data_IF_601765462369
#
_entry.id   IF_601765462369
#
_cell.length_a   1.000
_cell.length_b   1.000
_cell.length_c   1.000
_cell.angle_alpha   90.00
_cell.angle_beta   90.00
_cell.angle_gamma   90.00
#
_symmetry.space_group_name_H-M   'P 1'
#
loop_
_entity.id
_entity.type
_entity.pdbx_description
1 polymer ?
#
# COMPACT_ATOMS: atom_id res chain seq x y z
N UNK A 1 -5.96 -31.82 -24.76
CA UNK A 1 -6.21 -31.21 -25.80
C UNK A 1 -7.43 -31.87 -26.83
N UNK A 2 -9.10 -31.59 -26.99
CA UNK A 2 -9.72 -32.44 -27.99
C UNK A 2 -9.02 -32.31 -29.31
N UNK A 3 -8.87 -33.59 -30.22
CA UNK A 3 -8.29 -33.35 -31.25
C UNK A 3 -9.67 -33.19 -32.08
N UNK A 4 -10.22 -31.98 -32.82
CA UNK A 4 -10.67 -31.45 -33.90
C UNK A 4 -10.96 -32.22 -34.94
N UNK A 5 -11.51 -32.30 -35.27
CA UNK A 5 -11.73 -32.89 -37.29
C UNK A 5 -12.13 -32.17 -38.14
N UNK A 6 -11.64 -31.96 -39.20
CA UNK A 6 -12.26 -30.88 -40.06
C UNK A 6 -12.64 -31.36 -41.26
N UNK A 7 -13.96 -31.72 -41.14
CA UNK A 7 -14.73 -31.79 -42.15
C UNK A 7 -14.97 -31.03 -44.15
N UNK A 8 -14.13 -29.66 -43.65
CA UNK A 8 -14.05 -28.66 -44.77
C UNK A 8 -13.08 -29.02 -45.62
N UNK A 9 -13.47 -29.01 -46.99
CA UNK A 9 -12.57 -28.37 -48.33
C UNK A 9 -11.93 -27.56 -48.02
N UNK A 10 -12.41 -26.48 -47.41
CA UNK A 10 -11.12 -25.35 -47.43
C UNK A 10 -9.90 -25.48 -46.54
N UNK A 11 -9.02 -25.16 -46.83
CA UNK A 11 -7.33 -24.76 -46.04
C UNK A 11 -8.00 -23.87 -44.47
N UNK A 12 -7.47 -24.56 -43.59
CA UNK A 12 -7.49 -23.71 -42.56
C UNK A 12 -7.00 -22.62 -42.97
N UNK A 13 -7.48 -21.42 -42.44
CA UNK A 13 -6.49 -19.86 -42.65
C UNK A 13 -6.30 -19.59 -41.08
N UNK A 14 -7.07 -19.96 -40.21
CA UNK A 14 -6.45 -19.43 -38.68
C UNK A 14 -7.06 -20.07 -37.81
N UNK A 15 -6.48 -20.63 -36.31
CA UNK A 15 -6.83 -21.27 -35.51
C UNK A 15 -7.92 -20.46 -35.13
N UNK A 16 -9.61 -22.00 -34.33
CA UNK A 16 -9.79 -21.22 -33.48
C UNK A 16 -9.72 -20.87 -32.44
N UNK A 17 -10.11 -19.03 -31.83
CA UNK A 17 -9.49 -18.92 -30.06
C UNK A 17 -10.19 -19.87 -29.45
N UNK A 18 -9.32 -20.01 -28.44
CA UNK A 18 -9.80 -20.96 -26.96
C UNK A 18 -10.24 -19.79 -26.05
N UNK A 19 -12.32 -20.30 -26.28
CA UNK A 19 -12.54 -19.15 -25.65
C UNK A 19 -12.08 -19.01 -24.18
N UNK A 20 -11.86 -20.03 -23.54
CA UNK A 20 -11.81 -20.61 -21.84
C UNK A 20 -9.77 -20.25 -21.24
N UNK A 21 -9.46 -19.52 -22.45
CA UNK A 21 -7.51 -19.58 -22.47
C UNK A 21 -7.40 -18.70 -21.23
N UNK A 22 -8.22 -17.26 -21.40
CA UNK A 22 -7.97 -16.28 -19.66
C UNK A 22 -7.98 -17.26 -18.44
N UNK A 23 -8.84 -17.91 -18.42
CA UNK A 23 -9.01 -19.27 -16.94
C UNK A 23 -7.89 -20.07 -16.99
N UNK A 24 -7.70 -21.21 -18.17
CA UNK A 24 -6.49 -21.93 -18.64
C UNK A 24 -4.72 -20.90 -18.08
N UNK A 25 -4.55 -19.72 -19.07
CA UNK A 25 -3.65 -19.13 -18.63
C UNK A 25 -3.70 -18.02 -17.35
N UNK A 26 -4.30 -17.53 -16.89
CA UNK A 26 -4.29 -16.76 -15.17
C UNK A 26 -4.12 -18.17 -14.14
N UNK A 27 -4.65 -19.55 -14.37
CA UNK A 27 -4.62 -20.45 -13.37
C UNK A 27 -3.20 -21.06 -13.90
N UNK A 28 -2.27 -21.48 -15.04
CA UNK A 28 -1.10 -21.76 -15.31
C UNK A 28 -0.08 -20.48 -14.90
N UNK A 29 -0.37 -19.45 -14.78
CA UNK A 29 0.27 -18.23 -13.97
C UNK A 29 0.34 -18.75 -12.61
N UNK A 30 -0.50 -18.81 -11.88
CA UNK A 30 -0.91 -19.44 -10.60
C UNK A 30 0.05 -20.05 -9.95
N UNK A 31 -0.26 -21.22 -10.78
CA UNK A 31 0.55 -22.31 -10.32
C UNK A 31 1.58 -22.78 -10.99
N UNK A 32 2.47 -22.42 -11.87
CA UNK A 32 3.26 -23.01 -12.83
C UNK A 32 3.70 -24.16 -12.61
N UNK A 33 3.19 -24.97 -12.51
CA UNK A 33 3.29 -26.56 -12.07
C UNK A 33 4.09 -27.14 -13.46
N UNK A 34 3.76 -26.73 -14.77
CA UNK A 34 4.32 -26.94 -15.87
C UNK A 34 6.08 -26.66 -16.19
N UNK A 35 5.91 -25.57 -15.21
CA UNK A 35 7.47 -24.69 -15.23
C UNK A 35 8.71 -25.67 -14.25
N UNK A 36 9.68 -25.56 -14.70
CA UNK A 36 10.91 -26.02 -13.88
C UNK A 36 11.20 -25.47 -12.50
N UNK A 37 11.38 -25.99 -11.59
CA UNK A 37 11.47 -24.93 -10.39
C UNK A 37 12.37 -23.99 -10.43
N UNK A 38 13.96 -23.99 -11.31
CA UNK A 38 14.66 -22.72 -11.40
C UNK A 38 14.20 -21.89 -12.13
N UNK A 39 13.31 -22.23 -12.94
CA UNK A 39 13.12 -21.24 -14.33
C UNK A 39 11.32 -20.35 -13.50
N UNK A 40 11.13 -20.73 -12.27
CA UNK A 40 9.56 -19.95 -11.67
C UNK A 40 9.97 -18.35 -11.78
N UNK A 41 8.91 -18.14 -12.15
CA UNK A 41 8.61 -16.33 -12.39
C UNK A 41 8.36 -16.27 -10.50
N UNK A 42 8.55 -14.84 -10.10
CA UNK A 42 7.80 -14.95 -8.74
C UNK A 42 6.37 -13.83 -8.76
N UNK A 43 5.55 -15.07 -9.08
CA UNK A 43 4.57 -14.62 -9.20
C UNK A 43 3.64 -15.51 -8.90
N UNK A 44 2.12 -15.32 -8.92
CA UNK A 44 1.56 -16.46 -8.05
C UNK A 44 2.03 -17.14 -6.92
N UNK A 45 1.92 -18.23 -6.60
CA UNK A 45 2.11 -18.99 -5.11
C UNK A 45 4.16 -18.78 -5.01
N UNK A 46 4.85 -18.94 -6.34
CA UNK A 46 6.13 -18.44 -6.04
C UNK A 46 6.50 -17.33 -5.42
N UNK A 47 5.26 -16.13 -5.96
CA UNK A 47 5.94 -14.82 -5.63
C UNK A 47 5.82 -14.91 -4.33
N UNK A 48 4.23 -15.41 -3.67
CA UNK A 48 3.54 -15.21 -2.54
C UNK A 48 4.65 -15.51 -1.49
N UNK A 49 5.18 -17.04 -1.76
CA UNK A 49 6.33 -17.67 -0.97
C UNK A 49 7.34 -16.89 -0.89
N UNK A 50 8.27 -16.58 -1.84
CA UNK A 50 9.12 -15.08 -1.63
C UNK A 50 8.50 -14.19 -0.57
N UNK A 51 7.68 -13.79 -1.07
CA UNK A 51 7.42 -12.31 0.34
C UNK A 51 7.22 -13.06 1.26
N UNK A 52 6.72 -14.05 1.67
CA UNK A 52 6.21 -14.67 3.27
C UNK A 52 7.08 -14.94 3.68
N UNK A 53 8.45 -15.54 3.10
CA UNK A 53 9.84 -15.92 3.50
C UNK A 53 10.92 -15.24 3.50
N UNK A 54 12.34 -15.13 4.02
CA UNK A 54 12.53 -15.94 5.31
C UNK A 54 11.48 -15.40 6.36
N UNK A 55 10.81 -15.85 7.60
CA UNK A 55 10.26 -15.90 8.78
C UNK A 55 11.68 -15.91 9.50
N UNK A 56 11.63 -14.87 10.20
CA UNK A 56 13.04 -15.09 11.10
C UNK A 56 12.05 -14.57 12.67
N UNK A 57 13.12 -15.00 14.10
CA UNK A 57 12.52 -14.68 14.94
C UNK A 57 13.16 -13.37 15.54
N UNK A 58 12.58 -12.63 16.32
CA UNK A 58 13.25 -11.32 16.10
C UNK A 58 14.91 -11.41 17.24
N UNK A 59 15.19 -11.90 17.41
CA UNK A 59 17.01 -12.32 17.52
C UNK A 59 17.66 -12.81 16.65
N UNK A 60 16.89 -13.17 15.46
CA UNK A 60 17.63 -13.69 14.33
C UNK A 60 18.22 -15.19 14.75
N UNK A 61 18.17 -16.11 16.01
CA UNK A 61 18.31 -17.25 16.19
C UNK A 61 17.78 -18.21 15.53
N UNK A 62 16.68 -18.20 14.52
CA UNK A 62 15.81 -18.73 14.18
C UNK A 62 15.42 -18.47 12.86
N UNK A 63 15.43 -18.96 11.55
CA UNK A 63 15.13 -19.02 9.88
C UNK A 63 14.25 -19.41 9.51
N UNK A 64 13.17 -19.70 9.31
CA UNK A 64 12.66 -20.34 8.29
C UNK A 64 12.50 -20.11 6.97
N UNK A 65 13.27 -20.62 5.87
CA UNK A 65 13.43 -20.09 4.54
C UNK A 65 12.71 -21.23 3.56
N UNK A 66 11.91 -20.41 2.36
CA UNK A 66 11.56 -21.45 1.38
C UNK A 66 12.18 -21.46 0.21
N UNK A 67 12.33 -23.20 0.10
CA UNK A 67 13.29 -23.24 -1.02
C UNK A 67 12.38 -23.89 -2.36
N UNK A 68 10.77 -24.28 -2.51
CA UNK A 68 10.15 -24.86 -3.86
C UNK A 68 9.14 -25.25 -3.24
N UNK A 69 7.90 -25.21 -4.00
CA UNK A 69 6.82 -25.94 -3.79
C UNK A 69 6.37 -27.14 -4.82
N UNK A 70 6.10 -27.91 -4.67
CA UNK A 70 5.55 -29.37 -5.37
C UNK A 70 3.89 -29.51 -5.47
N UNK A 71 2.88 -29.30 -6.21
CA UNK A 71 1.95 -29.89 -6.51
C UNK A 71 1.82 -31.45 -7.08
N UNK A 72 1.14 -32.28 -6.08
CA UNK A 72 0.42 -33.68 -6.12
C UNK A 72 -0.17 -33.91 -7.77
N UNK A 73 -0.28 -35.07 -8.41
CA UNK A 73 -1.39 -35.49 -9.06
C UNK A 73 -2.79 -35.88 -8.09
N UNK A 74 -3.44 -35.36 -8.89
CA UNK A 74 -5.13 -35.95 -7.93
C UNK A 74 -5.07 -37.39 -7.94
N UNK A 75 -5.50 -37.34 -6.82
CA UNK A 75 -5.90 -38.64 -6.07
C UNK A 75 -7.09 -39.41 -6.79
N UNK A 76 -7.94 -38.74 -7.04
CA UNK A 76 -9.33 -38.75 -7.98
C UNK A 76 -9.26 -38.56 -9.20
N UNK A 77 -10.55 -39.48 -10.22
CA UNK A 77 -10.60 -38.58 -11.57
C UNK A 77 -11.87 -37.75 -11.14
N UNK A 78 -12.09 -36.62 -12.49
CA UNK A 78 -12.93 -35.80 -12.29
C UNK A 78 -14.42 -36.48 -12.38
N UNK A 79 -14.63 -37.55 -13.25
CA UNK A 79 -16.04 -38.60 -12.36
C UNK A 79 -16.42 -39.36 -11.36
N UNK A 80 -15.00 -39.43 -10.87
CA UNK A 80 -15.27 -39.74 -9.69
C UNK A 80 -15.34 -38.80 -8.43
N UNK A 81 -14.89 -37.98 -8.88
CA UNK A 81 -15.16 -36.67 -7.94
C UNK A 81 -16.65 -35.99 -7.85
N UNK A 82 -17.06 -36.24 -8.70
CA UNK A 82 -18.84 -36.00 -9.23
C UNK A 82 -19.23 -36.62 -8.33
N UNK A 83 -19.24 -38.00 -8.39
CA UNK A 83 -19.94 -39.42 -7.91
C UNK A 83 -19.93 -39.30 -6.91
N UNK A 84 -18.65 -39.06 -6.02
CA UNK A 84 -18.43 -39.15 -4.70
C UNK A 84 -18.53 -38.28 -3.68
N UNK A 85 -18.78 -36.86 -4.50
CA UNK A 85 -18.38 -35.67 -3.88
C UNK A 85 -17.63 -35.04 -2.95
N UNK A 86 -16.25 -35.51 -3.38
CA UNK A 86 -15.13 -35.11 -3.48
C UNK A 86 -14.41 -34.30 -4.03
N UNK A 87 -13.42 -32.83 -3.79
CA UNK A 87 -12.72 -32.43 -4.48
C UNK A 87 -11.81 -32.82 -5.09
N UNK A 88 -11.64 -32.51 -6.09
CA UNK A 88 -10.60 -32.81 -7.75
C UNK A 88 -9.41 -31.29 -7.03
N UNK A 89 -8.15 -32.11 -6.38
CA UNK A 89 -7.39 -31.54 -6.35
C UNK A 89 -5.99 -32.81 -6.06
N UNK A 90 -4.97 -31.34 -5.50
CA UNK A 90 -3.52 -32.33 -5.69
C UNK A 90 -3.35 -31.51 -4.40
N UNK A 91 -2.24 -32.39 -3.78
CA UNK A 91 -1.41 -32.05 -2.33
C UNK A 91 -0.35 -31.04 -2.73
N UNK A 92 -0.18 -29.88 -2.09
CA UNK A 92 0.23 -28.75 -2.18
C UNK A 92 1.57 -29.32 -1.05
N UNK A 93 2.80 -29.13 -1.41
CA UNK A 93 3.46 -29.88 -0.73
C UNK A 93 4.98 -28.84 -0.63
N UNK A 94 5.14 -28.35 0.05
CA UNK A 94 6.74 -26.95 0.35
C UNK A 94 7.83 -27.24 0.90
N UNK A 95 8.66 -27.34 0.47
CA UNK A 95 10.13 -27.71 0.91
C UNK A 95 10.88 -26.07 1.44
N UNK A 96 10.69 -26.72 2.51
CA UNK A 96 11.42 -25.36 3.46
C UNK A 96 12.83 -25.95 4.33
N UNK A 97 13.35 -24.91 4.74
CA UNK A 97 14.57 -25.39 5.51
C UNK A 97 14.79 -24.40 6.65
N UNK A 98 14.77 -25.22 7.92
CA UNK A 98 15.09 -24.73 9.07
C UNK A 98 16.65 -24.03 9.32
N UNK A 99 16.97 -22.84 9.56
CA UNK A 99 18.17 -23.04 9.98
C UNK A 99 18.42 -22.49 11.39
N UNK A 100 18.72 -23.47 12.34
CA UNK A 100 19.06 -22.99 13.95
C UNK A 100 20.56 -22.97 13.90
N UNK A 101 20.96 -22.09 15.51
CA UNK A 101 22.04 -21.86 15.91
C UNK A 101 23.30 -22.93 15.26
N UNK A 102 22.95 -24.22 15.63
CA UNK A 102 23.90 -25.65 15.99
C UNK A 102 23.47 -26.45 14.52
N UNK A 103 22.18 -26.14 13.43
CA UNK A 103 22.06 -27.36 12.76
C UNK A 103 21.36 -26.55 11.42
N UNK A 104 21.22 -26.86 10.25
CA UNK A 104 20.41 -26.60 9.22
C UNK A 104 19.14 -27.91 8.45
N UNK A 105 18.37 -27.88 8.68
CA UNK A 105 17.83 -29.05 8.47
C UNK A 105 16.52 -28.42 7.58
N UNK A 106 16.67 -29.51 6.44
CA UNK A 106 15.32 -29.26 4.94
C UNK A 106 14.03 -30.19 5.22
N UNK A 107 13.41 -30.16 4.92
CA UNK A 107 12.08 -31.16 4.91
C UNK A 107 11.24 -30.27 3.86
N UNK A 108 10.51 -31.55 3.72
CA UNK A 108 9.00 -31.09 2.64
C UNK A 108 8.08 -31.44 3.42
N UNK A 109 7.03 -30.33 3.58
CA UNK A 109 6.18 -30.07 4.31
C UNK A 109 4.78 -29.72 3.53
N UNK A 110 3.78 -31.11 3.83
CA UNK A 110 2.63 -30.75 3.51
C UNK A 110 2.01 -29.88 3.74
N UNK A 111 1.10 -29.13 2.92
CA UNK A 111 0.61 -27.70 3.44
C UNK A 111 -1.38 -27.71 3.65
N UNK A 112 -1.82 -28.06 1.96
CA UNK A 112 -2.86 -28.13 1.67
C UNK A 112 -3.14 -29.50 0.27
N UNK A 113 -4.75 -29.31 0.31
CA UNK A 113 -4.87 -30.16 -0.97
C UNK A 113 -5.32 -28.88 -1.80
N UNK A 114 -4.71 -28.59 -3.03
CA UNK A 114 -5.12 -27.44 -3.62
C UNK A 114 -6.14 -27.75 -4.57
N UNK A 115 -7.42 -27.60 -4.79
CA UNK A 115 -8.31 -27.73 -5.93
C UNK A 115 -7.24 -27.46 -7.71
N UNK A 116 -7.89 -28.47 -8.56
CA UNK A 116 -7.05 -28.28 -9.95
C UNK A 116 -8.33 -28.15 -10.32
N UNK A 117 -7.63 -27.21 -11.93
CA UNK A 117 -8.52 -26.98 -12.76
C UNK A 117 -8.52 -28.41 -13.87
N UNK A 118 -10.22 -28.17 -13.97
CA UNK A 118 -10.27 -29.13 -15.26
C UNK A 118 -10.12 -28.89 -16.88
N UNK A 119 -9.85 -29.96 -17.86
CA UNK A 119 -9.70 -29.35 -19.14
C UNK A 119 -10.76 -28.45 -19.78
N UNK A 120 -11.83 -28.45 -18.78
CA UNK A 120 -13.04 -27.17 -19.62
C UNK A 120 -13.08 -25.88 -18.74
N UNK A 121 -11.75 -25.77 -17.91
CA UNK A 121 -11.76 -24.57 -17.50
C UNK A 121 -12.88 -24.42 -16.09
N UNK A 122 -13.32 -25.46 -15.44
CA UNK A 122 -13.63 -25.64 -14.19
C UNK A 122 -13.10 -26.21 -12.98
N UNK A 123 -13.81 -25.79 -11.94
CA UNK A 123 -13.23 -26.30 -10.46
C UNK A 123 -14.33 -27.28 -10.19
N UNK A 124 -13.75 -28.61 -9.33
CA UNK A 124 -14.86 -29.18 -8.64
C UNK A 124 -14.61 -29.37 -7.04
N UNK A 125 -15.47 -28.99 -6.53
CA UNK A 125 -15.55 -28.86 -4.94
C UNK A 125 -16.28 -29.26 -4.19
N UNK A 126 -16.17 -30.36 -3.81
CA UNK A 126 -17.34 -31.07 -2.76
C UNK A 126 -18.26 -32.05 -3.82
N UNK A 127 -17.57 -32.06 -5.15
CA UNK A 127 -18.68 -32.97 -6.37
C UNK A 127 -19.96 -31.85 -6.78
N UNK A 128 -19.46 -30.37 -6.67
CA UNK A 128 -19.74 -29.30 -7.93
C UNK A 128 -18.91 -28.68 -8.58
N UNK A 129 -19.01 -28.65 -9.68
CA UNK A 129 -18.48 -27.52 -10.61
C UNK A 129 -18.75 -26.27 -10.78
N UNK A 130 -17.77 -25.91 -10.15
CA UNK A 130 -17.87 -24.58 -10.30
C UNK A 130 -16.69 -23.87 -10.85
N UNK A 131 -17.11 -22.36 -11.40
CA UNK A 131 -15.82 -21.73 -12.09
C UNK A 131 -16.02 -20.30 -11.58
N UNK A 132 -14.85 -19.84 -11.73
CA UNK A 132 -14.13 -18.68 -11.42
C UNK A 132 -14.74 -17.57 -11.98
N UNK A 133 -15.39 -16.72 -11.27
CA UNK A 133 -16.31 -15.28 -12.21
C UNK A 133 -14.89 -14.23 -12.44
N UNK A 134 -15.19 -13.56 -13.29
CA UNK A 134 -14.52 -12.03 -13.01
C UNK A 134 -14.58 -11.06 -12.37
N UNK A 135 -14.95 -10.54 -11.38
CA UNK A 135 -15.21 -9.29 -10.65
C UNK A 135 -14.21 -8.47 -10.70
N UNK A 136 -15.39 -7.48 -11.25
CA UNK A 136 -14.79 -5.68 -10.98
C UNK A 136 -14.86 -5.57 -9.79
N UNK A 137 -13.54 -4.79 -9.45
CA UNK A 137 -13.28 -4.30 -8.22
C UNK A 137 -12.65 -2.50 -8.35
N UNK A 138 -12.66 -1.55 -7.77
CA UNK A 138 -11.66 -0.52 -8.08
C UNK A 138 -9.96 -0.85 -7.64
N UNK A 139 -9.58 -0.22 -8.54
CA UNK A 139 -8.37 -0.97 -8.74
C UNK A 139 -7.60 0.22 -7.23
N UNK A 140 -6.63 -0.68 -6.76
CA UNK A 140 -5.47 0.19 -6.20
C UNK A 140 -5.03 0.92 -6.41
N UNK A 141 -4.81 2.18 -5.86
CA UNK A 141 -4.27 3.66 -5.75
C UNK A 141 -4.70 4.97 -5.50
N UNK A 142 -4.64 6.07 -6.17
CA UNK A 142 -5.06 7.33 -5.00
C UNK A 142 -5.87 7.99 -6.15
N UNK A 143 -7.58 8.31 -5.46
CA UNK A 143 -8.33 9.16 -6.15
C UNK A 143 -8.19 10.58 -5.84
N UNK A 144 -8.24 11.54 -6.27
CA UNK A 144 -8.76 12.83 -6.42
C UNK A 144 -10.16 13.14 -6.90
N UNK A 145 -11.12 13.94 -5.82
CA UNK A 145 -12.51 14.12 -5.93
C UNK A 145 -12.57 15.69 -6.16
N UNK A 146 -13.17 16.45 -6.53
CA UNK A 146 -14.17 17.47 -5.74
C UNK A 146 -14.90 17.68 -5.56
N UNK A 147 -15.99 17.99 -4.59
CA UNK A 147 -17.53 18.25 -4.64
C UNK A 147 -17.86 19.82 -3.92
N UNK A 148 -18.98 20.26 -4.37
CA UNK A 148 -19.27 21.34 -3.60
C UNK A 148 -20.66 21.13 -2.92
N UNK A 149 -20.15 21.61 -1.53
CA UNK A 149 -21.07 22.16 -0.46
C UNK A 149 -22.13 22.61 -0.70
N UNK A 150 -23.20 22.48 -0.11
CA UNK A 150 -24.51 23.50 -0.21
C UNK A 150 -24.31 24.78 0.20
N UNK A 151 -23.16 25.29 0.85
CA UNK A 151 -22.70 26.67 1.14
C UNK A 151 -22.07 26.86 -0.32
N UNK A 152 -21.89 26.40 -1.37
CA UNK A 152 -20.73 27.38 -2.49
C UNK A 152 -19.33 26.49 -2.25
N UNK A 153 -18.80 26.62 -1.00
CA UNK A 153 -17.12 26.14 -0.97
C UNK A 153 -17.06 24.65 -1.68
N UNK A 154 -16.00 25.04 -2.42
CA UNK A 154 -15.49 23.59 -2.81
C UNK A 154 -14.80 22.53 -2.18
N UNK A 155 -15.10 21.71 -1.71
CA UNK A 155 -14.27 20.59 -0.96
C UNK A 155 -13.42 19.81 -1.59
N UNK A 156 -12.25 19.88 -1.60
CA UNK A 156 -11.27 18.09 -1.96
C UNK A 156 -11.29 17.27 -0.95
N UNK A 157 -11.11 15.94 -1.82
CA UNK A 157 -10.96 14.87 -1.09
C UNK A 157 -9.97 14.03 -1.90
N UNK A 158 -9.11 13.40 -1.37
CA UNK A 158 -8.13 12.25 -1.01
C UNK A 158 -8.23 10.80 -1.11
N UNK A 159 -8.50 9.67 -2.04
CA UNK A 159 -8.89 8.38 -1.61
C UNK A 159 -7.78 7.63 -1.88
N UNK A 160 -7.20 6.82 -0.62
CA UNK A 160 -6.20 5.75 -1.00
C UNK A 160 -7.26 4.73 -1.12
N UNK A 161 -6.93 3.94 -1.95
CA UNK A 161 -7.39 2.03 -1.87
C UNK A 161 -6.06 1.61 -2.36
N UNK A 162 -6.06 0.61 -1.01
CA UNK A 162 -4.50 0.06 -0.66
C UNK A 162 -5.17 -1.70 -1.63
N UNK A 163 -3.99 -2.14 -2.16
CA UNK A 163 -4.51 -3.65 -2.78
C UNK A 163 -5.07 -4.40 -1.77
N UNK A 164 -4.81 -4.72 -0.41
CA UNK A 164 -5.48 -5.63 0.61
C UNK A 164 -5.35 -4.31 1.87
N UNK A 165 -6.70 -4.11 2.56
CA UNK A 165 -6.35 -3.47 4.01
C UNK A 165 -7.45 -2.46 3.83
N UNK A 166 -7.84 -1.64 4.92
CA UNK A 166 -8.60 -0.29 5.37
C UNK A 166 -8.28 0.35 3.88
N UNK A 167 -9.53 1.26 3.54
CA UNK A 167 -9.52 2.90 3.01
C UNK A 167 -9.04 4.06 3.47
N UNK A 168 -8.10 4.55 3.18
CA UNK A 168 -7.54 5.73 4.14
C UNK A 168 -8.38 6.80 3.47
N UNK A 169 -9.74 7.66 3.66
CA UNK A 169 -9.85 9.08 3.06
C UNK A 169 -9.31 10.63 3.43
N UNK A 170 -8.87 11.15 2.86
CA UNK A 170 -8.49 12.52 3.35
C UNK A 170 -9.50 13.30 2.70
N UNK A 171 -9.75 14.51 3.42
CA UNK A 171 -11.25 15.36 3.49
C UNK A 171 -10.89 16.54 4.37
N UNK A 172 -11.16 18.12 3.07
CA UNK A 172 -10.91 19.30 4.19
C UNK A 172 -12.59 19.00 4.55
N UNK A 173 -12.70 19.84 5.65
CA UNK A 173 -13.93 20.16 5.87
C UNK A 173 -14.30 21.94 5.73
N UNK A 174 -15.78 22.20 5.88
CA UNK A 174 -15.81 23.80 5.44
C UNK A 174 -15.11 24.81 6.09
N UNK A 175 -14.53 24.36 7.02
CA UNK A 175 -13.42 25.32 7.82
C UNK A 175 -12.05 25.51 7.41
N UNK A 176 -11.13 24.29 6.21
CA UNK A 176 -10.37 24.31 5.57
C UNK A 176 -9.47 23.04 6.60
N UNK A 177 -10.41 22.47 7.52
CA UNK A 177 -9.44 21.88 8.48
C UNK A 177 -9.28 20.14 7.60
N UNK A 178 -7.81 19.28 7.55
CA UNK A 178 -7.61 18.50 6.87
C UNK A 178 -8.03 17.03 7.84
N UNK A 179 -9.19 16.30 7.66
CA UNK A 179 -9.59 15.08 8.19
C UNK A 179 -9.02 13.95 7.51
N UNK A 180 -8.79 12.41 8.26
CA UNK A 180 -8.46 11.67 7.90
C UNK A 180 -9.87 10.27 8.30
N UNK A 181 -9.98 10.14 7.52
CA UNK A 181 -10.75 8.53 7.63
C UNK A 181 -10.19 7.33 7.60
N UNK A 182 -10.65 6.56 8.18
CA UNK A 182 -10.14 5.30 8.16
C UNK A 182 -11.80 4.28 8.29
N UNK A 183 -11.55 3.40 6.95
CA UNK A 183 -12.80 2.74 6.28
C UNK A 183 -13.91 3.19 7.05
N UNK A 184 -14.22 4.36 6.68
CA UNK A 184 -15.47 5.67 6.87
C UNK A 184 -16.10 5.34 8.31
N UNK A 185 -14.72 4.74 9.31
CA UNK A 185 -15.62 4.61 10.52
C UNK A 185 -15.27 5.80 11.32
N UNK A 186 -13.63 5.78 11.54
CA UNK A 186 -12.98 6.57 12.32
C UNK A 186 -13.01 8.21 11.87
N UNK A 187 -12.94 8.99 12.40
CA UNK A 187 -12.10 10.48 11.48
C UNK A 187 -11.28 11.00 12.85
N UNK A 188 -10.27 11.35 12.43
CA UNK A 188 -9.13 11.72 12.98
C UNK A 188 -8.93 13.17 12.36
N UNK A 189 -8.05 14.28 12.99
CA UNK A 189 -7.11 15.47 12.60
C UNK A 189 -5.68 15.03 11.62
N UNK A 190 -5.73 15.92 10.14
CA UNK A 190 -4.48 14.90 9.47
C UNK A 190 -3.15 15.03 10.09
N UNK A 191 -2.73 16.39 10.75
CA UNK A 191 -1.77 16.01 11.84
C UNK A 191 -1.01 15.04 12.51
N UNK A 192 -2.27 14.40 13.26
CA UNK A 192 -2.62 13.05 14.15
C UNK A 192 -1.94 11.85 13.48
N UNK A 193 -2.69 11.56 11.75
CA UNK A 193 -2.51 10.68 10.92
C UNK A 193 -0.96 11.03 10.87
N UNK A 194 -0.53 11.90 10.33
CA UNK A 194 1.21 11.72 10.02
C UNK A 194 2.20 12.59 10.55
N UNK A 195 1.52 12.59 12.15
CA UNK A 195 2.70 11.82 13.26
C UNK A 195 2.27 10.17 13.37
N UNK A 196 1.72 9.85 13.16
CA UNK A 196 1.92 7.69 13.26
C UNK A 196 2.83 7.54 12.16
N UNK A 197 2.91 8.17 10.95
CA UNK A 197 3.81 8.12 10.02
C UNK A 197 5.05 8.42 10.13
N UNK A 198 5.49 8.71 11.40
CA UNK A 198 7.31 9.57 11.77
C UNK A 198 7.21 11.17 11.27
N UNK A 199 6.22 12.00 10.43
CA UNK A 199 6.37 13.04 10.81
C UNK A 199 5.85 13.62 12.16
N UNK A 200 6.71 13.96 13.63
CA UNK A 200 6.47 13.66 14.66
C UNK A 200 6.13 15.55 14.80
N UNK A 201 7.23 16.31 14.29
CA UNK A 201 7.45 17.61 14.92
C UNK A 201 6.92 18.98 13.81
N UNK A 202 5.83 19.36 14.32
CA UNK A 202 5.20 20.68 13.42
C UNK A 202 5.68 21.08 12.29
N UNK A 203 6.93 21.36 12.68
CA UNK A 203 8.42 21.85 11.59
C UNK A 203 8.17 20.76 10.79
N UNK A 204 8.34 19.83 10.94
CA UNK A 204 8.23 18.84 9.67
C UNK A 204 7.21 18.54 8.87
N UNK A 205 5.64 18.94 9.48
CA UNK A 205 4.76 18.79 9.13
C UNK A 205 4.95 19.85 8.14
N UNK A 206 5.40 21.28 8.28
CA UNK A 206 5.11 22.57 7.50
C UNK A 206 5.91 22.45 6.36
N UNK A 207 7.58 21.84 6.64
CA UNK A 207 7.69 21.62 5.55
C UNK A 207 7.71 20.64 4.09
N UNK A 208 7.06 19.38 5.23
CA UNK A 208 6.61 19.06 4.04
C UNK A 208 4.96 19.02 2.90
N UNK A 209 4.65 20.86 3.23
CA UNK A 209 3.40 20.58 2.74
C UNK A 209 3.82 21.92 2.14
N UNK A 210 4.87 23.09 2.71
CA UNK A 210 4.80 24.86 2.52
C UNK A 210 6.21 24.67 1.97
N UNK A 211 6.60 25.20 0.99
CA UNK A 211 8.41 26.08 0.59
C UNK A 211 8.87 26.48 2.14
N UNK A 212 10.00 26.48 2.50
CA UNK A 212 10.46 27.07 3.07
C UNK A 212 12.03 27.44 3.08
N UNK A 213 12.15 29.00 3.69
CA UNK A 213 12.66 30.24 3.16
C UNK A 213 13.63 29.95 4.58
N UNK A 214 14.89 30.02 4.47
CA UNK A 214 15.86 30.22 5.45
C UNK A 214 16.20 31.61 5.51
N UNK A 215 15.73 32.36 6.51
CA UNK A 215 16.33 33.94 6.75
C UNK A 215 17.36 34.55 7.72
N UNK A 216 18.29 35.33 7.13
CA UNK A 216 19.37 35.63 7.95
C UNK A 216 18.97 37.19 7.85
N UNK A 217 19.08 38.00 9.41
CA UNK A 217 18.71 39.51 9.32
C UNK A 217 19.89 40.13 9.96
N UNK A 218 20.27 41.43 9.47
CA UNK A 218 21.46 42.10 10.09
C UNK A 218 21.16 43.20 10.43
N UNK A 219 19.67 44.07 10.15
CA UNK A 219 19.20 45.03 10.56
C UNK A 219 17.88 44.70 11.00
N UNK A 220 17.29 45.46 12.47
CA UNK A 220 15.59 45.60 12.92
C UNK A 220 14.62 45.95 11.91
N UNK A 221 15.48 46.48 10.51
CA UNK A 221 14.53 47.24 9.76
C UNK A 221 13.83 46.08 8.40
N UNK A 222 14.77 45.19 8.29
CA UNK A 222 14.61 43.72 7.65
C UNK A 222 13.46 42.66 8.17
N UNK A 223 13.93 43.05 9.37
CA UNK A 223 12.26 41.87 10.39
C UNK A 223 11.02 42.85 9.83
N UNK A 224 10.85 43.89 9.64
CA UNK A 224 9.52 44.35 9.67
C UNK A 224 8.98 44.11 7.90
N UNK A 225 9.88 43.80 7.10
CA UNK A 225 9.55 42.92 6.06
C UNK A 225 9.24 41.62 5.80
N UNK A 226 9.00 41.40 6.94
CA UNK A 226 8.85 39.60 7.12
C UNK A 226 7.35 39.12 8.22
N UNK A 227 6.88 40.73 8.23
CA UNK A 227 5.56 41.10 9.26
C UNK A 227 4.47 40.39 8.24
N UNK A 228 3.85 39.34 9.02
CA UNK A 228 2.74 38.46 8.77
C UNK A 228 2.94 36.87 7.34
N UNK A 229 4.64 36.46 7.50
CA UNK A 229 5.04 35.75 7.38
C UNK A 229 4.52 34.50 8.32
N UNK A 230 4.55 33.13 8.24
CA UNK A 230 4.19 32.03 9.35
C UNK A 230 5.31 31.56 9.25
N UNK A 231 6.03 31.41 10.84
CA UNK A 231 7.15 30.69 10.99
C UNK A 231 7.15 28.73 10.54
N UNK A 232 8.34 28.42 9.99
CA UNK A 232 8.73 27.10 9.70
C UNK A 232 9.17 26.30 10.92
N UNK A 233 9.46 27.08 11.87
CA UNK A 233 10.38 26.58 13.34
C UNK A 233 10.17 26.96 14.88
N UNK A 234 10.25 26.33 15.33
CA UNK A 234 9.88 27.38 17.03
C UNK A 234 11.06 28.30 16.97
N UNK A 235 10.84 29.00 17.54
CA UNK A 235 11.92 30.01 18.00
C UNK A 235 12.19 30.17 19.29
N UNK A 236 13.79 30.18 19.77
CA UNK A 236 14.18 30.06 20.69
C UNK A 236 14.64 31.28 21.35
N UNK A 237 14.84 31.85 22.62
CA UNK A 237 15.43 32.86 22.93
C UNK A 237 16.96 32.32 23.42
N UNK A 238 17.70 33.23 22.94
CA UNK A 238 19.42 33.18 22.69
C UNK A 238 19.68 33.31 24.51
N UNK A 239 18.86 33.63 25.25
CA UNK A 239 18.95 34.28 26.66
C UNK A 239 18.45 33.74 27.42
N UNK A 240 17.31 33.28 27.12
CA UNK A 240 16.77 32.87 28.35
C UNK A 240 16.47 31.23 28.12
N UNK A 241 16.76 31.15 26.93
CA UNK A 241 16.73 29.50 26.59
C UNK A 241 14.52 29.12 26.45
N UNK A 242 14.09 30.09 26.39
CA UNK A 242 12.65 30.02 26.42
C UNK A 242 11.94 30.26 24.59
N UNK A 243 11.12 29.44 24.26
CA UNK A 243 10.28 29.33 23.20
C UNK A 243 9.77 30.97 23.19
N UNK A 244 10.41 31.69 22.05
CA UNK A 244 9.65 32.77 22.16
C UNK A 244 7.94 32.81 21.06
N UNK A 245 7.88 31.96 19.99
CA UNK A 245 6.85 31.90 19.42
C UNK A 245 7.40 30.52 18.48
N UNK A 246 6.23 30.02 18.54
CA UNK A 246 5.70 28.17 17.86
C UNK A 246 6.03 28.33 16.40
N UNK A 247 6.70 27.81 15.59
CA UNK A 247 5.98 26.89 14.34
C UNK A 247 4.64 27.27 14.15
N UNK A 248 4.29 27.73 12.54
CA UNK A 248 2.84 27.60 12.47
C UNK A 248 2.28 29.26 12.61
N UNK A 249 2.90 30.48 13.89
CA UNK A 249 2.88 31.26 14.49
C UNK A 249 2.90 32.39 13.51
N UNK A 250 2.23 33.14 12.99
CA UNK A 250 2.76 34.30 12.47
C UNK A 250 3.14 35.53 12.97
N UNK A 251 4.18 36.35 12.27
CA UNK A 251 5.05 37.36 12.61
C UNK A 251 4.40 38.51 12.68
N UNK A 252 4.07 38.64 13.70
CA UNK A 252 3.42 40.17 14.49
C UNK A 252 4.39 41.32 14.70
N UNK A 253 4.04 42.29 14.83
CA UNK A 253 5.07 43.59 15.03
C UNK A 253 5.78 43.44 16.40
N UNK A 254 4.82 42.96 17.45
CA UNK A 254 5.54 43.08 18.22
C UNK A 254 6.10 41.52 18.85
N UNK A 255 5.90 40.38 18.09
CA UNK A 255 7.18 39.53 17.85
C UNK A 255 8.85 39.76 17.62
N UNK A 256 8.37 40.41 16.20
CA UNK A 256 9.41 40.83 15.60
C UNK A 256 10.25 41.60 16.52
N UNK A 257 9.80 42.15 17.19
CA UNK A 257 11.00 43.46 18.35
C UNK A 257 11.12 42.30 19.34
N UNK A 258 10.49 41.55 19.58
CA UNK A 258 11.11 40.70 20.71
C UNK A 258 12.17 39.47 20.08
N UNK A 259 12.19 39.32 18.89
CA UNK A 259 13.02 38.20 18.46
C UNK A 259 14.46 39.22 18.58
N UNK A 260 13.96 40.47 17.84
CA UNK A 260 15.32 41.20 17.62
C UNK A 260 15.57 41.58 19.28
N UNK A 261 15.13 41.92 20.25
CA UNK A 261 15.64 41.89 21.24
C UNK A 261 16.43 40.88 22.00
N UNK A 262 15.79 39.54 21.86
CA UNK A 262 17.01 38.54 22.13
C UNK A 262 17.74 37.72 21.54
N UNK A 263 18.30 38.65 20.03
CA UNK A 263 19.42 38.13 19.40
C UNK A 263 19.02 37.61 18.31
N UNK A 264 17.63 37.02 18.09
CA UNK A 264 17.53 36.35 16.88
C UNK A 264 17.93 36.94 15.42
N UNK A 265 19.09 35.95 14.93
CA UNK A 265 19.49 36.43 13.78
C UNK A 265 18.77 35.54 12.28
N UNK A 266 18.76 34.11 12.79
CA UNK A 266 18.51 33.39 11.86
C UNK A 266 17.29 32.92 11.92
N UNK A 267 16.24 32.57 11.03
CA UNK A 267 15.19 31.75 11.59
C UNK A 267 14.25 31.23 9.91
N UNK A 268 13.54 30.36 10.06
CA UNK A 268 13.14 30.09 8.98
C UNK A 268 11.06 30.42 8.95
N UNK A 269 10.54 30.62 7.61
CA UNK A 269 9.38 30.87 7.34
C UNK A 269 8.99 30.53 5.87
N UNK A 270 7.91 30.27 6.19
CA UNK A 270 7.01 29.28 4.88
C UNK A 270 6.83 30.76 3.64
N UNK A 271 7.61 30.01 2.43
CA UNK A 271 7.68 30.71 1.35
C UNK A 271 6.65 30.86 0.70
N UNK A 272 5.85 29.33 0.47
CA UNK A 272 4.43 29.01 0.26
C UNK A 272 3.52 28.89 1.36
N UNK A 273 2.73 29.33 1.60
CA UNK A 273 1.50 29.46 2.85
C UNK A 273 0.59 27.98 2.36
N UNK A 274 0.45 27.16 2.89
CA UNK A 274 -0.75 26.56 2.93
C UNK A 274 -1.47 26.73 4.33
N UNK A 275 -2.58 27.59 3.76
CA UNK A 275 -3.34 27.98 5.09
C UNK A 275 -3.91 26.81 5.82
N UNK A 276 -4.38 25.40 4.98
CA UNK A 276 -5.50 24.92 5.70
C UNK A 276 -4.70 23.87 6.28
N UNK A 277 -3.08 23.74 5.92
CA UNK A 277 -2.12 22.62 7.09
C UNK A 277 -2.25 23.82 8.43
N UNK A 278 -1.87 24.88 8.32
CA UNK A 278 -1.48 25.55 9.32
C UNK A 278 -2.91 26.03 10.23
N UNK A 279 -4.09 25.70 9.77
CA UNK A 279 -5.24 25.78 10.29
C UNK A 279 -5.42 24.43 11.05
N UNK A 280 -5.45 23.02 10.71
CA UNK A 280 -5.27 22.07 10.83
C UNK A 280 -4.45 21.71 12.05
N UNK A 281 -2.83 22.20 12.29
CA UNK A 281 -2.25 22.04 13.19
C UNK A 281 -2.67 23.01 14.81
N UNK A 282 -3.75 24.09 14.35
CA UNK A 282 -4.41 25.01 15.37
C UNK A 282 -5.37 23.75 16.61
#
# INVERSE_FOLDING_TARGET
MIKRKNYAKIEKCFDLPDLIEIQHSSYGKLLQFNVAKSRRKSVGLEGLFREMFPIETPDKAYSLEYMSYTIGKPKYTIEECLKTGVTYGGALRVRMRLKTPKDTKEQEVYLCDLPLMTPTGTFIVNGDERVVVSQLHRSPGISFEESVHPSGKRIFSARIIPYRGAWVELEFDTTDVLYVYLDKRRKFIGTIFLRIFGISKDEDILKAFSGVEGIKITRENQLLGYINFVLAEDIIDTTSNSILAKSGERITKELAKRMWNSKVREFSVLSEECPEIVKTMD
#
